data_IF_760832784462
#
_entry.id   IF_760832784462
#
_cell.length_a   1.000
_cell.length_b   1.000
_cell.length_c   1.000
_cell.angle_alpha   90.00
_cell.angle_beta   90.00
_cell.angle_gamma   90.00
#
_symmetry.space_group_name_H-M   'P 1'
#
loop_
_entity.id
_entity.type
_entity.pdbx_description
1 polymer ?
#
# COMPACT_ATOMS: atom_id res chain seq x y z
N UNK A 1 -3.90 6.60 67.22
CA UNK A 1 -4.97 5.63 67.09
C UNK A 1 -6.44 5.91 66.71
N UNK A 2 -6.18 6.08 65.00
CA UNK A 2 -7.48 6.65 64.16
C UNK A 2 -7.28 5.88 62.71
N UNK A 3 -7.05 4.89 62.44
CA UNK A 3 -7.06 4.55 61.04
C UNK A 3 -8.26 4.79 60.16
N UNK A 4 -7.40 5.39 59.11
CA UNK A 4 -8.04 5.64 57.63
C UNK A 4 -7.90 4.65 57.01
N UNK A 5 -9.01 4.08 56.54
CA UNK A 5 -8.74 3.06 55.68
C UNK A 5 -8.88 3.57 53.76
N UNK A 6 -7.94 2.97 53.24
CA UNK A 6 -7.83 3.40 51.80
C UNK A 6 -9.20 2.86 51.03
N UNK A 7 -9.63 4.03 49.77
CA UNK A 7 -10.21 3.69 49.00
C UNK A 7 -9.66 4.36 47.69
N UNK A 8 -8.92 2.94 47.19
CA UNK A 8 -8.20 3.36 45.75
C UNK A 8 -9.45 3.13 44.66
N UNK A 9 -10.17 4.40 44.36
CA UNK A 9 -10.80 4.33 43.43
C UNK A 9 -9.89 3.97 41.73
N UNK A 10 -9.90 2.77 41.28
CA UNK A 10 -9.34 2.11 40.39
C UNK A 10 -10.39 2.61 39.35
N UNK A 11 -10.56 4.49 38.86
CA UNK A 11 -11.22 4.65 38.03
C UNK A 11 -10.21 3.79 36.16
N UNK A 12 -11.06 3.01 35.88
CA UNK A 12 -10.06 2.62 34.20
C UNK A 12 -10.34 4.13 33.68
N UNK A 13 -9.66 4.59 33.46
CA UNK A 13 -9.04 5.19 32.28
C UNK A 13 -9.44 4.30 31.02
N UNK A 14 -10.70 4.36 30.81
CA UNK A 14 -10.78 3.91 28.91
C UNK A 14 -10.04 5.08 28.52
N UNK A 15 -8.70 5.20 28.08
CA UNK A 15 -8.22 5.89 27.05
C UNK A 15 -9.10 5.57 25.68
N UNK A 16 -10.14 6.53 25.58
CA UNK A 16 -10.71 6.62 24.27
C UNK A 16 -9.81 7.06 23.31
N UNK A 17 -9.05 6.13 22.70
CA UNK A 17 -8.41 6.50 21.73
C UNK A 17 -8.95 7.12 20.73
N UNK A 18 -8.76 8.40 20.60
CA UNK A 18 -9.42 9.49 19.58
C UNK A 18 -8.41 9.12 18.70
N UNK A 19 -9.45 8.37 17.53
CA UNK A 19 -8.84 8.05 16.23
C UNK A 19 -8.80 9.72 15.83
N UNK A 20 -7.87 9.84 15.20
CA UNK A 20 -7.31 11.21 14.74
C UNK A 20 -7.14 11.12 13.78
N UNK A 21 -8.04 11.76 12.84
CA UNK A 21 -7.59 12.20 11.29
C UNK A 21 -6.08 13.64 11.47
N UNK A 22 -5.06 13.21 10.81
CA UNK A 22 -3.88 13.44 10.10
C UNK A 22 -3.68 14.53 9.13
N UNK A 23 -3.42 15.46 9.44
CA UNK A 23 -3.32 16.12 8.20
C UNK A 23 -2.02 16.95 8.50
N UNK A 24 -1.12 17.04 6.99
CA UNK A 24 0.48 17.10 7.08
C UNK A 24 0.92 17.62 6.06
N UNK A 25 2.17 18.11 6.17
CA UNK A 25 3.39 19.03 5.04
C UNK A 25 4.78 18.61 5.57
N UNK A 26 5.76 18.60 4.69
CA UNK A 26 6.91 18.11 5.00
C UNK A 26 7.53 16.83 5.40
N UNK A 27 8.09 16.24 5.97
CA UNK A 27 8.36 15.11 6.73
C UNK A 27 7.96 14.58 8.27
N UNK A 28 7.46 13.28 7.86
CA UNK A 28 6.66 12.95 9.52
C UNK A 28 6.88 11.27 9.61
N UNK A 29 7.29 11.36 10.55
CA UNK A 29 7.09 9.77 11.06
C UNK A 29 6.03 9.42 12.12
N UNK A 30 5.15 7.72 12.13
CA UNK A 30 4.22 7.63 12.56
C UNK A 30 4.06 5.71 13.19
N UNK A 31 4.59 5.83 14.26
CA UNK A 31 4.56 4.06 14.96
C UNK A 31 3.59 3.63 15.72
N UNK A 32 3.63 2.48 15.40
CA UNK A 32 2.19 1.85 16.54
C UNK A 32 1.49 2.40 16.88
N UNK A 33 0.48 2.89 16.17
CA UNK A 33 -0.74 3.56 16.34
C UNK A 33 -1.38 3.62 15.49
N UNK A 34 -3.26 3.55 15.94
CA UNK A 34 -3.99 3.75 14.76
C UNK A 34 -4.42 4.76 14.53
N UNK A 35 -4.79 5.69 13.20
CA UNK A 35 -5.26 6.71 12.59
C UNK A 35 -6.44 6.80 11.91
N UNK A 36 -7.44 7.48 11.71
CA UNK A 36 -8.78 7.36 11.01
C UNK A 36 -8.17 7.64 9.86
N UNK A 37 -7.81 8.88 9.63
CA UNK A 37 -7.70 9.57 8.12
C UNK A 37 -6.06 9.98 8.07
N UNK A 38 -5.41 9.69 6.94
CA UNK A 38 -4.25 10.61 6.66
C UNK A 38 -3.97 11.46 5.75
N UNK A 39 -3.72 12.72 5.65
CA UNK A 39 -3.48 13.14 4.06
C UNK A 39 -2.40 14.20 4.56
N UNK A 40 -1.17 13.58 3.59
CA UNK A 40 -0.12 14.39 3.71
C UNK A 40 0.76 14.86 2.40
N UNK A 41 1.61 15.62 2.35
CA UNK A 41 2.56 15.88 1.89
C UNK A 41 3.75 16.51 2.03
N UNK A 42 5.05 15.71 1.13
CA UNK A 42 6.01 15.24 1.13
C UNK A 42 6.49 13.42 1.28
N UNK A 43 7.32 13.65 2.89
CA UNK A 43 7.53 11.89 2.94
C UNK A 43 7.17 11.82 4.54
N UNK A 44 6.45 10.77 4.11
CA UNK A 44 5.85 9.84 5.64
C UNK A 44 6.26 8.55 5.56
N UNK A 45 6.67 8.29 7.13
CA UNK A 45 7.29 6.78 7.49
C UNK A 45 6.38 6.79 7.89
N UNK A 46 5.68 5.02 8.58
CA UNK A 46 4.73 4.43 8.85
C UNK A 46 5.44 3.16 9.59
N UNK A 47 5.46 3.05 10.33
CA UNK A 47 6.09 1.52 11.14
C UNK A 47 4.83 1.31 12.17
N UNK A 48 4.27 0.09 11.69
CA UNK A 48 3.09 -0.73 12.44
C UNK A 48 2.08 0.46 12.80
N UNK A 49 1.63 0.98 11.47
CA UNK A 49 0.65 1.60 11.44
C UNK A 49 -0.68 1.44 10.88
N UNK A 50 -1.99 1.23 12.08
CA UNK A 50 -3.05 0.99 10.88
C UNK A 50 -4.15 2.59 10.84
N UNK A 51 -4.33 2.69 9.86
CA UNK A 51 -5.23 3.54 8.91
C UNK A 51 -6.61 2.91 8.52
N UNK A 52 -7.66 3.36 9.55
CA UNK A 52 -8.62 2.67 9.43
C UNK A 52 -9.84 3.08 8.33
N UNK A 53 -9.56 4.62 7.73
CA UNK A 53 -10.27 4.55 5.93
C UNK A 53 -9.22 4.95 5.17
N UNK A 54 -8.89 6.04 4.91
CA UNK A 54 -8.28 6.85 3.90
C UNK A 54 -6.70 7.46 4.26
N UNK A 55 -6.21 6.60 3.71
CA UNK A 55 -4.31 7.04 3.26
C UNK A 55 -4.24 7.48 2.50
N UNK A 56 -3.91 9.20 2.29
CA UNK A 56 -3.94 10.00 0.89
C UNK A 56 -2.08 10.48 1.06
N UNK A 57 -1.38 10.35 -0.03
CA UNK A 57 0.46 10.85 0.14
C UNK A 57 0.82 11.67 -1.39
N UNK A 58 0.96 12.81 -0.97
CA UNK A 58 1.30 13.33 -2.19
C UNK A 58 2.97 13.40 -1.95
N UNK A 59 3.80 12.75 -2.51
CA UNK A 59 4.91 12.56 -1.82
C UNK A 59 5.51 10.96 -1.88
N UNK A 60 5.88 11.32 -0.53
CA UNK A 60 6.81 9.45 -1.02
C UNK A 60 6.30 9.18 0.37
N UNK A 61 5.90 7.78 0.32
CA UNK A 61 5.12 7.00 1.75
C UNK A 61 6.22 5.81 1.55
N UNK A 62 6.62 5.20 2.59
CA UNK A 62 7.43 4.38 3.22
C UNK A 62 6.47 3.65 4.45
N UNK A 63 5.94 2.68 3.92
CA UNK A 63 5.24 1.26 5.14
C UNK A 63 5.95 0.57 5.47
N UNK A 64 6.13 0.40 6.74
CA UNK A 64 6.58 -1.07 7.30
C UNK A 64 5.99 -1.55 8.22
N UNK A 65 4.95 -2.88 8.25
CA UNK A 65 3.96 -3.13 8.57
C UNK A 65 2.73 -2.62 8.76
N UNK A 66 1.28 -2.75 9.52
CA UNK A 66 0.37 -2.44 9.68
C UNK A 66 -0.66 -2.81 8.62
N UNK A 67 -1.87 -1.70 9.00
CA UNK A 67 -3.19 -2.06 8.24
C UNK A 67 -3.48 -0.94 7.68
N UNK A 68 -3.73 -0.90 5.85
CA UNK A 68 -4.17 0.22 5.40
C UNK A 68 -5.49 -0.08 5.07
N UNK A 69 -6.77 0.54 4.99
CA UNK A 69 -7.95 0.47 4.44
C UNK A 69 -7.77 0.98 2.85
N UNK A 70 -8.29 2.24 2.80
CA UNK A 70 -8.07 2.93 1.26
C UNK A 70 -6.56 3.50 1.33
N UNK A 71 -5.89 3.21 0.20
CA UNK A 71 -4.49 3.95 -0.08
C UNK A 71 -4.68 4.23 -1.19
N UNK A 72 -4.19 5.80 -1.52
CA UNK A 72 -4.02 6.63 -2.80
C UNK A 72 -2.95 7.44 -2.55
N UNK A 73 -1.40 6.83 -3.40
CA UNK A 73 0.05 7.61 -2.98
C UNK A 73 0.04 8.21 -4.74
N UNK A 74 0.53 9.74 -5.07
CA UNK A 74 0.61 10.33 -5.75
C UNK A 74 2.22 10.73 -5.57
N UNK A 75 3.53 9.63 -5.99
CA UNK A 75 4.38 9.77 -5.83
C UNK A 75 5.40 8.38 -5.72
N UNK A 76 5.75 7.82 -4.63
CA UNK A 76 6.82 6.90 -4.23
C UNK A 76 6.45 6.28 -3.80
N UNK A 77 5.80 5.03 -3.74
CA UNK A 77 5.27 4.30 -2.37
C UNK A 77 6.07 2.65 -2.06
N UNK A 78 6.89 2.87 -1.28
CA UNK A 78 7.81 1.45 -0.60
C UNK A 78 6.91 1.10 0.50
N UNK A 79 6.22 -0.17 0.25
CA UNK A 79 5.32 -0.87 1.33
C UNK A 79 5.67 -2.51 1.25
N UNK A 80 5.89 -2.62 2.79
CA UNK A 80 6.41 -3.95 3.34
C UNK A 80 5.51 -4.75 4.41
N UNK A 81 5.51 -5.72 4.53
CA UNK A 81 4.88 -6.62 5.49
C UNK A 81 3.47 -6.06 6.20
N UNK A 82 3.02 -5.25 4.83
CA UNK A 82 1.44 -4.79 4.94
C UNK A 82 0.22 -5.21 4.58
N UNK A 83 -1.24 -4.90 5.24
CA UNK A 83 -2.12 -5.21 3.78
C UNK A 83 -3.01 -4.37 3.92
N UNK A 84 -3.52 -4.51 2.83
CA UNK A 84 -4.21 -3.22 1.83
C UNK A 84 -5.76 -3.93 2.00
N UNK A 85 -6.26 -3.77 2.81
CA UNK A 85 -8.06 -4.14 2.88
C UNK A 85 -8.65 -3.52 1.66
N UNK A 86 -8.67 -2.28 1.09
CA UNK A 86 -9.59 -1.12 0.23
C UNK A 86 -9.19 -1.18 -0.61
N UNK A 87 -9.33 0.01 -1.38
CA UNK A 87 -9.22 0.56 -2.46
C UNK A 87 -7.29 1.10 -2.67
N UNK A 88 -6.91 1.01 -3.83
CA UNK A 88 -5.11 1.20 -4.31
C UNK A 88 -5.06 1.58 -5.51
N UNK A 89 -4.52 3.00 -5.33
CA UNK A 89 -4.59 4.56 -6.69
C UNK A 89 -3.47 4.41 -6.22
N UNK A 90 -2.64 4.13 -7.03
CA UNK A 90 -0.72 4.80 -7.30
C UNK A 90 -0.81 5.48 -8.49
N UNK A 91 0.15 6.32 -8.30
CA UNK A 91 0.56 7.33 -9.39
C UNK A 91 1.97 7.82 -9.37
N UNK A 92 2.73 6.90 -10.09
CA UNK A 92 3.95 7.06 -10.19
C UNK A 92 5.17 5.82 -9.53
N UNK A 93 5.88 5.27 -8.94
CA UNK A 93 6.59 4.27 -8.58
C UNK A 93 6.10 3.73 -7.30
N UNK A 94 5.98 2.24 -7.53
CA UNK A 94 5.47 1.38 -6.52
C UNK A 94 6.47 0.02 -6.16
N UNK A 95 6.56 0.01 -4.93
CA UNK A 95 8.07 -1.06 -4.57
C UNK A 95 6.82 -1.80 -3.90
N UNK A 96 6.44 -3.09 -3.30
CA UNK A 96 5.89 -4.25 -2.49
C UNK A 96 6.55 -4.98 -1.87
N UNK A 97 6.87 -5.26 -1.32
CA UNK A 97 7.55 -6.35 -0.46
C UNK A 97 6.46 -7.39 0.89
N UNK A 98 6.49 -8.53 0.06
CA UNK A 98 5.54 -9.46 1.75
C UNK A 98 4.32 -8.78 2.01
N UNK A 99 3.67 -7.94 1.30
CA UNK A 99 2.01 -7.49 1.15
C UNK A 99 1.27 -8.28 0.50
N UNK A 100 0.05 -7.33 1.23
CA UNK A 100 -1.16 -7.85 0.42
C UNK A 100 -2.08 -7.04 0.04
N UNK A 101 -2.11 -7.16 -1.26
CA UNK A 101 -3.57 -5.96 -1.81
C UNK A 101 -4.84 -6.96 -1.75
N UNK A 102 -6.29 -6.70 -1.04
CA UNK A 102 -7.00 -7.38 -1.04
C UNK A 102 -8.09 -7.22 -1.84
N UNK A 103 -7.68 -5.88 -2.57
CA UNK A 103 -8.42 -5.50 -3.91
C UNK A 103 -7.91 -5.15 -5.06
N UNK A 104 -9.03 -4.56 -6.25
CA UNK A 104 -8.08 -4.30 -7.06
C UNK A 104 -7.03 -3.22 -7.03
N UNK A 105 -5.47 -3.15 -7.46
CA UNK A 105 -4.75 -2.55 -7.68
C UNK A 105 -4.64 -1.42 -9.11
N UNK A 106 -4.67 -0.35 -8.74
CA UNK A 106 -5.03 1.01 -9.80
C UNK A 106 -3.65 1.19 -10.08
N UNK A 107 -3.04 1.34 -11.12
CA UNK A 107 -1.31 1.75 -11.19
C UNK A 107 -1.42 2.77 -12.68
N UNK A 108 -1.06 3.96 -12.34
CA UNK A 108 -0.59 4.58 -13.27
C UNK A 108 1.08 5.30 -13.23
N UNK A 109 2.14 4.26 -13.92
CA UNK A 109 3.05 4.62 -13.82
C UNK A 109 3.95 3.97 -14.75
N UNK A 110 5.10 3.99 -14.58
CA UNK A 110 6.40 3.13 -15.49
C UNK A 110 6.52 1.55 -15.43
N UNK A 111 6.43 1.47 -14.33
CA UNK A 111 6.86 0.13 -13.25
C UNK A 111 6.78 0.21 -12.08
N UNK A 112 5.77 -1.17 -11.93
CA UNK A 112 5.64 -1.74 -10.35
C UNK A 112 6.01 -3.01 -10.34
N UNK A 113 6.73 -3.17 -9.02
CA UNK A 113 7.22 -4.10 -8.65
C UNK A 113 6.84 -5.10 -7.23
N UNK A 114 6.29 -6.29 -7.33
CA UNK A 114 5.50 -6.96 -6.68
C UNK A 114 6.66 -8.18 -5.86
N UNK A 115 7.34 -8.31 -4.56
CA UNK A 115 8.33 -9.31 -3.90
C UNK A 115 7.62 -10.09 -2.84
N UNK A 116 7.39 -11.69 -2.87
CA UNK A 116 6.91 -12.22 -1.97
C UNK A 116 5.22 -11.37 -1.67
N UNK A 117 4.36 -11.02 -2.45
CA UNK A 117 3.43 -10.03 -2.34
C UNK A 117 2.00 -11.16 -3.26
N UNK A 118 0.90 -11.12 -2.42
CA UNK A 118 -0.34 -10.78 -3.21
C UNK A 118 -1.25 -10.05 -3.63
N UNK A 119 -1.51 -9.95 -5.02
CA UNK A 119 -2.64 -9.40 -5.59
C UNK A 119 -3.61 -9.53 -6.20
N UNK A 120 -4.76 -8.77 -6.32
CA UNK A 120 -5.72 -9.09 -7.13
C UNK A 120 -5.70 -8.91 -8.32
N UNK A 121 -6.67 -8.34 -8.84
CA UNK A 121 -6.59 -7.72 -10.59
C UNK A 121 -5.43 -6.61 -10.69
N UNK A 122 -4.71 -6.82 -11.29
CA UNK A 122 -3.74 -5.24 -11.77
C UNK A 122 -4.10 -3.87 -12.68
N UNK A 123 -4.25 -3.27 -12.88
CA UNK A 123 -4.84 -2.34 -13.49
C UNK A 123 -4.07 -1.25 -13.60
N UNK A 124 -3.27 -1.30 -15.15
CA UNK A 124 -2.21 -0.34 -15.96
C UNK A 124 -2.94 0.69 -16.58
N UNK A 125 -3.25 1.89 -16.22
CA UNK A 125 -3.70 2.88 -17.23
C UNK A 125 -2.73 3.71 -17.75
N UNK A 126 -2.86 4.58 -18.92
CA UNK A 126 -2.49 5.29 -19.85
C UNK A 126 -1.66 6.28 -19.31
N UNK A 127 -0.44 6.83 -19.07
CA UNK A 127 0.06 7.57 -18.83
C UNK A 127 -0.39 8.87 -19.88
N UNK A 128 -0.35 10.10 -19.90
CA UNK A 128 -1.09 11.15 -20.94
C UNK A 128 0.29 11.42 -21.90
N UNK A 129 1.08 11.19 -21.06
CA UNK A 129 2.34 11.74 -22.30
C UNK A 129 3.77 10.57 -21.99
N UNK A 130 4.02 9.41 -21.87
CA UNK A 130 4.21 8.92 -21.45
C UNK A 130 4.67 7.67 -23.30
N UNK A 131 5.72 7.03 -23.75
CA UNK A 131 6.07 6.57 -25.03
C UNK A 131 6.63 4.90 -24.37
N UNK A 132 6.72 5.30 -22.97
CA UNK A 132 7.36 4.16 -21.87
C UNK A 132 6.51 3.09 -22.23
N UNK A 133 6.89 1.54 -22.58
CA UNK A 133 6.49 0.37 -22.08
C UNK A 133 5.88 0.38 -20.38
N UNK A 134 5.25 0.37 -20.29
CA UNK A 134 4.58 -0.06 -18.40
C UNK A 134 5.01 -1.78 -18.24
N UNK A 135 5.49 -1.51 -17.35
CA UNK A 135 5.74 -2.91 -16.66
C UNK A 135 5.55 -3.59 -15.03
N UNK A 136 5.23 -4.47 -15.25
CA UNK A 136 4.77 -5.07 -13.72
C UNK A 136 5.74 -6.34 -13.87
N UNK A 137 6.62 -6.06 -13.00
CA UNK A 137 7.42 -7.15 -11.93
C UNK A 137 6.93 -7.85 -11.10
N UNK A 138 7.05 -9.06 -11.20
CA UNK A 138 6.22 -10.32 -10.69
C UNK A 138 7.07 -11.22 -9.91
N UNK A 139 7.55 -11.32 -9.12
CA UNK A 139 8.91 -11.84 -8.31
C UNK A 139 8.88 -12.23 -6.79
N UNK A 140 9.75 -13.27 -6.60
CA UNK A 140 9.94 -13.93 -5.30
C UNK A 140 8.55 -14.47 -4.63
N UNK A 141 8.01 -15.43 -6.00
CA UNK A 141 7.07 -16.23 -5.03
C UNK A 141 5.50 -15.36 -5.05
N UNK A 142 5.75 -14.10 -5.87
CA UNK A 142 4.86 -13.46 -5.81
C UNK A 142 3.61 -13.77 -6.54
N UNK A 143 1.95 -13.74 -6.10
CA UNK A 143 0.82 -14.14 -6.78
C UNK A 143 0.02 -12.94 -7.34
N UNK A 144 -0.59 -12.82 -8.24
CA UNK A 144 -1.47 -11.98 -8.50
C UNK A 144 -2.94 -13.32 -9.16
N UNK A 145 -3.82 -13.04 -8.03
CA UNK A 145 -5.28 -13.90 -8.57
C UNK A 145 -5.75 -13.58 -9.67
N UNK A 146 -5.92 -12.27 -9.98
CA UNK A 146 -6.16 -11.59 -11.00
C UNK A 146 -6.00 -11.32 -12.28
N UNK A 147 -6.34 -10.35 -13.28
CA UNK A 147 -5.84 -10.27 -14.70
C UNK A 147 -5.26 -9.06 -14.27
N UNK A 148 -3.96 -9.10 -14.99
CA UNK A 148 -3.65 -7.75 -15.33
C UNK A 148 -3.78 -7.22 -16.50
N UNK A 149 -3.86 -6.32 -16.85
CA UNK A 149 -4.69 -5.39 -17.67
C UNK A 149 -3.99 -3.71 -18.02
N UNK A 150 -3.64 -4.00 -19.04
CA UNK A 150 -2.90 -2.52 -19.42
C UNK A 150 -3.45 -1.64 -20.45
N UNK A 151 -3.79 -0.47 -20.28
CA UNK A 151 -4.83 -0.01 -21.28
C UNK A 151 -3.80 1.05 -22.38
N UNK A 152 -2.61 1.04 -22.34
CA UNK A 152 -1.85 1.46 -23.03
C UNK A 152 -1.55 0.55 -24.57
N UNK A 153 -1.72 -0.70 -24.23
CA UNK A 153 -1.48 -2.04 -24.96
C UNK A 153 -0.79 -2.52 -25.57
N UNK A 154 0.52 -2.21 -25.18
CA UNK A 154 1.87 -2.37 -25.13
C UNK A 154 2.72 -2.92 -23.82
N UNK A 155 1.97 -3.31 -22.64
CA UNK A 155 3.03 -3.40 -21.04
C UNK A 155 3.42 -4.79 -21.81
N UNK A 156 4.50 -4.84 -20.73
CA UNK A 156 5.12 -5.85 -20.15
C UNK A 156 5.23 -6.99 -18.88
N UNK A 157 4.39 -8.06 -18.45
CA UNK A 157 4.98 -8.53 -17.62
C UNK A 157 6.01 -9.64 -17.48
N UNK A 158 6.71 -8.66 -16.59
CA UNK A 158 8.01 -9.53 -15.99
C UNK A 158 7.91 -10.61 -14.99
N UNK A 159 7.76 -11.99 -15.06
CA UNK A 159 7.09 -12.93 -14.19
C UNK A 159 8.81 -13.94 -13.91
N UNK A 160 9.04 -14.02 -12.82
CA UNK A 160 10.41 -15.21 -12.14
C UNK A 160 9.55 -16.15 -12.31
N UNK A 161 10.35 -17.68 -12.07
CA UNK A 161 10.22 -19.02 -11.95
C UNK A 161 9.21 -19.30 -10.49
N UNK A 162 9.32 -18.50 -9.83
CA UNK A 162 8.67 -19.16 -8.42
C UNK A 162 6.94 -18.45 -8.39
N UNK A 163 7.24 -17.27 -9.26
CA UNK A 163 6.07 -16.29 -9.17
C UNK A 163 4.51 -17.17 -10.19
N UNK A 164 3.65 -16.72 -9.68
CA UNK A 164 2.80 -17.30 -10.82
C UNK A 164 1.59 -15.75 -11.02
N UNK A 165 0.42 -15.33 -12.05
CA UNK A 165 -0.52 -14.98 -12.18
C UNK A 165 -1.94 -15.60 -12.72
N UNK A 166 -3.21 -16.04 -12.25
CA UNK A 166 -4.13 -17.31 -12.12
C UNK A 166 -5.25 -16.48 -13.14
N UNK A 167 -5.22 -15.28 -13.55
CA UNK A 167 -5.85 -14.45 -14.55
C UNK A 167 -5.19 -14.82 -16.35
N UNK A 168 -5.80 -13.57 -16.88
CA UNK A 168 -4.92 -13.12 -18.17
C UNK A 168 -4.38 -11.93 -18.06
N UNK A 169 -3.24 -12.07 -18.71
CA UNK A 169 -2.25 -10.17 -19.34
C UNK A 169 -3.60 -9.97 -20.46
N UNK A 170 -4.08 -8.54 -20.31
CA UNK A 170 -4.60 -8.24 -21.69
C UNK A 170 -3.75 -6.90 -21.58
N UNK A 171 -4.01 -6.15 -23.26
CA UNK A 171 -2.86 -5.54 -23.59
C UNK A 171 -1.37 -5.50 -23.31
N UNK A 172 -0.74 -7.06 -22.99
CA UNK A 172 0.30 -6.40 -22.81
C UNK A 172 0.69 -7.94 -22.99
N UNK A 173 2.11 -8.65 -23.11
CA UNK A 173 2.84 -9.64 -23.41
C UNK A 173 3.53 -10.37 -21.49
N UNK A 174 3.66 -11.23 -21.68
CA UNK A 174 4.51 -12.08 -20.63
C UNK A 174 5.76 -12.45 -21.48
N UNK A 175 6.99 -11.83 -20.48
CA UNK A 175 8.30 -12.02 -20.62
C UNK A 175 9.04 -12.27 -19.06
N UNK A 176 9.62 -13.66 -20.00
CA UNK A 176 10.45 -14.54 -19.00
C UNK A 176 11.66 -13.58 -18.63
N UNK A 177 11.53 -13.85 -17.02
CA UNK A 177 12.96 -12.73 -16.41
C UNK A 177 14.10 -13.91 -16.91
N UNK A 178 15.32 -12.81 -17.18
CA UNK A 178 16.27 -13.97 -17.74
C UNK A 178 17.77 -14.14 -17.03
#
# INVERSE_FOLDING_TARGET
MRNFKYLILLSTFSICSILLAITGEGSSSFFNQTIDNLDFKGTVDLDDVNVKKDMHVQGIAKIEGGKIFNLQVEGILEIEDSIVEGDVNIVGELEAENTQFMKTLIFIGEELELKKTQAQDIILKKPNESKLTQRVRVREGSVVQGNIIFESGDGEVILDNDSRFLGNVQGGRVVSEA
#
